data_IF_185499708065
#
_entry.id   IF_185499708065
#
_cell.length_a   1.000
_cell.length_b   1.000
_cell.length_c   1.000
_cell.angle_alpha   90.00
_cell.angle_beta   90.00
_cell.angle_gamma   90.00
#
_symmetry.space_group_name_H-M   'P 1'
#
loop_
_entity.id
_entity.type
_entity.pdbx_description
1 polymer ?
#
# COMPACT_ATOMS: atom_id res chain seq x y z
N UNK A 1 -2.90 15.35 5.40
CA UNK A 1 -3.49 13.83 5.42
C UNK A 1 -2.45 13.02 4.90
N UNK A 2 -2.71 11.55 5.59
CA UNK A 2 -1.24 10.72 4.44
C UNK A 2 -2.14 9.98 3.23
N UNK A 3 -3.24 10.05 3.09
CA UNK A 3 -4.40 10.07 2.19
C UNK A 3 -4.10 10.83 0.75
N UNK A 4 -4.03 11.88 1.05
CA UNK A 4 -3.81 13.05 0.04
C UNK A 4 -2.64 13.69 -0.64
N UNK A 5 -1.53 13.61 0.59
CA UNK A 5 -0.20 13.05 0.33
C UNK A 5 0.08 12.12 -0.91
N UNK A 6 0.06 11.00 -0.70
CA UNK A 6 0.26 9.66 -1.16
C UNK A 6 -0.49 9.97 -2.32
N UNK A 7 -1.70 10.47 -3.02
CA UNK A 7 -2.04 10.67 -4.04
C UNK A 7 -1.95 12.28 -4.88
N UNK A 8 -1.03 13.07 -4.17
CA UNK A 8 -0.81 13.93 -4.78
C UNK A 8 0.77 14.92 -4.98
N UNK A 9 1.35 14.13 -4.06
CA UNK A 9 3.29 14.46 -3.73
C UNK A 9 3.55 13.80 -5.14
N UNK A 10 4.90 14.66 -6.31
CA UNK A 10 4.93 14.36 -7.70
C UNK A 10 6.02 13.67 -7.05
N UNK A 11 6.55 13.12 -6.16
CA UNK A 11 7.83 12.58 -5.39
C UNK A 11 7.37 11.47 -5.46
N UNK A 12 5.70 10.80 -5.38
CA UNK A 12 5.52 9.37 -4.79
C UNK A 12 5.91 8.72 -5.66
N UNK A 13 6.30 7.15 -5.59
CA UNK A 13 6.74 6.50 -6.25
C UNK A 13 5.09 5.35 -6.17
N UNK A 14 5.41 4.50 -7.29
CA UNK A 14 3.85 3.02 -7.09
C UNK A 14 4.80 2.22 -5.70
N UNK A 15 3.80 1.56 -5.33
CA UNK A 15 4.08 0.80 -4.04
C UNK A 15 4.58 1.50 -2.55
N UNK A 16 4.71 2.96 -2.58
CA UNK A 16 4.91 3.66 -1.25
C UNK A 16 3.90 3.36 -0.07
N UNK A 17 4.30 3.57 1.03
CA UNK A 17 3.18 3.70 2.35
C UNK A 17 3.63 4.68 2.62
N UNK A 18 2.34 5.36 3.50
CA UNK A 18 2.22 6.72 3.69
C UNK A 18 1.02 6.81 5.10
N UNK A 19 2.19 7.56 6.17
CA UNK A 19 1.14 7.42 7.42
C UNK A 19 1.78 8.46 8.20
N UNK A 20 1.45 8.70 9.11
CA UNK A 20 1.56 10.05 10.24
C UNK A 20 3.21 9.51 11.13
N UNK A 21 3.89 10.09 11.37
CA UNK A 21 5.73 10.01 11.82
C UNK A 21 5.36 9.57 13.51
N UNK A 22 4.42 9.89 14.10
CA UNK A 22 4.38 9.49 15.49
C UNK A 22 3.85 8.62 15.76
N UNK A 23 3.99 8.47 17.27
CA UNK A 23 3.65 7.09 17.81
C UNK A 23 2.60 6.45 17.37
N UNK A 24 2.88 5.25 16.71
CA UNK A 24 2.34 3.66 16.00
C UNK A 24 1.39 4.27 14.73
N UNK A 25 2.12 5.68 13.87
CA UNK A 25 1.60 5.99 13.19
C UNK A 25 -0.17 6.10 13.55
N UNK A 26 -0.68 7.02 14.54
CA UNK A 26 -1.55 7.63 15.15
C UNK A 26 -1.46 8.77 14.98
N UNK A 27 -0.67 9.87 15.34
CA UNK A 27 -0.56 11.16 15.10
C UNK A 27 1.15 11.60 14.46
N UNK A 28 1.31 13.20 13.94
CA UNK A 28 1.97 13.48 12.67
C UNK A 28 1.75 14.14 11.75
N UNK A 29 3.19 14.19 10.66
CA UNK A 29 2.89 14.53 9.60
C UNK A 29 2.74 13.18 8.67
N UNK A 30 1.84 13.34 7.57
CA UNK A 30 2.18 12.28 6.63
C UNK A 30 3.79 12.36 6.06
N UNK A 31 4.35 10.67 6.61
CA UNK A 31 5.48 10.67 5.67
C UNK A 31 5.52 9.20 5.13
N UNK A 32 6.46 8.85 4.40
CA UNK A 32 6.73 7.72 4.17
C UNK A 32 7.13 6.85 5.12
N UNK A 33 6.49 5.53 5.11
CA UNK A 33 6.75 4.90 6.05
C UNK A 33 6.47 3.74 5.92
N UNK A 34 7.14 2.39 7.33
CA UNK A 34 7.66 0.81 6.40
C UNK A 34 6.26 -0.01 7.22
N UNK A 35 5.78 -0.61 6.48
CA UNK A 35 4.33 -1.86 6.87
C UNK A 35 4.80 -2.37 7.53
N UNK A 36 4.39 -3.96 7.60
CA UNK A 36 4.19 -4.64 7.92
C UNK A 36 5.15 -5.73 7.45
N UNK A 37 6.39 -6.54 7.77
CA UNK A 37 6.95 -7.27 7.06
C UNK A 37 6.01 -8.44 6.08
N UNK A 38 5.07 -8.99 6.51
CA UNK A 38 3.85 -9.88 5.96
C UNK A 38 3.93 -8.84 4.50
N UNK A 39 3.49 -7.89 4.38
CA UNK A 39 2.77 -7.23 3.30
C UNK A 39 3.51 -6.83 2.37
N UNK A 40 4.85 -7.44 2.31
CA UNK A 40 6.48 -7.60 1.53
C UNK A 40 6.19 -9.47 0.89
N UNK A 41 5.61 -9.81 1.27
CA UNK A 41 5.91 -11.64 0.59
C UNK A 41 5.27 -11.30 -0.39
N UNK A 42 5.88 -11.55 -1.73
CA UNK A 42 5.41 -11.50 -3.23
C UNK A 42 4.68 -13.22 -3.35
N UNK A 43 5.10 -13.88 -2.58
CA UNK A 43 4.07 -15.19 -2.57
C UNK A 43 2.85 -15.47 -2.26
N UNK A 44 2.52 -14.73 -1.11
CA UNK A 44 1.09 -14.03 -0.60
C UNK A 44 0.68 -13.33 -1.81
N UNK A 45 1.27 -12.17 -1.80
CA UNK A 45 0.74 -10.76 -2.68
C UNK A 45 0.12 -11.61 -4.13
N UNK A 46 0.89 -12.94 -5.22
CA UNK A 46 0.41 -13.09 -6.02
C UNK A 46 -0.79 -14.01 -6.02
N UNK A 47 -1.03 -15.10 -4.98
CA UNK A 47 -1.72 -15.59 -4.51
C UNK A 47 -3.50 -14.66 -3.75
N UNK A 48 -3.32 -13.77 -3.42
CA UNK A 48 -4.34 -12.84 -2.84
C UNK A 48 -4.77 -12.59 -3.95
N UNK A 49 -4.00 -11.73 -5.35
CA UNK A 49 -4.43 -11.37 -6.71
C UNK A 49 -5.52 -12.72 -7.12
N UNK A 50 -4.81 -13.52 -7.24
CA UNK A 50 -5.04 -14.88 -8.06
C UNK A 50 -7.15 -15.06 -8.07
N UNK A 51 -6.40 -15.45 -6.31
CA UNK A 51 -8.20 -15.64 -5.78
C UNK A 51 -9.15 -14.59 -5.65
N UNK A 52 -8.39 -13.15 -5.59
CA UNK A 52 -9.59 -12.15 -5.75
C UNK A 52 -10.05 -12.17 -7.43
N UNK A 53 -9.10 -12.22 -8.27
CA UNK A 53 -10.04 -12.53 -9.52
C UNK A 53 -10.54 -13.65 -10.08
N UNK A 54 -11.07 -14.57 -9.27
CA UNK A 54 -11.47 -15.76 -9.33
C UNK A 54 -12.69 -15.30 -8.40
N UNK A 55 -13.21 -14.75 -7.53
CA UNK A 55 -13.92 -14.29 -6.50
C UNK A 55 -14.32 -12.85 -7.38
N UNK A 56 -14.15 -12.06 -8.04
CA UNK A 56 -14.49 -11.17 -8.43
C UNK A 56 -15.49 -11.41 -9.89
N UNK A 57 -14.45 -11.92 -10.36
CA UNK A 57 -14.49 -12.47 -12.31
C UNK A 57 -13.91 -11.49 -12.75
N UNK A 58 -13.19 -10.38 -12.53
CA UNK A 58 -12.17 -10.22 -12.99
C UNK A 58 -10.91 -10.15 -13.67
N UNK A 59 -10.35 -10.27 -14.80
CA UNK A 59 -9.07 -10.70 -15.08
C UNK A 59 -8.01 -9.64 -15.87
N UNK A 60 -7.14 -9.39 -14.97
CA UNK A 60 -6.14 -8.37 -15.60
C UNK A 60 -4.97 -8.50 -16.44
N UNK A 61 -5.10 -7.78 -17.60
CA UNK A 61 -3.86 -8.22 -18.54
C UNK A 61 -2.64 -7.64 -17.86
N UNK A 62 -1.76 -8.74 -17.44
CA UNK A 62 0.12 -7.94 -17.42
C UNK A 62 0.55 -7.49 -18.19
#
# INVERSE_FOLDING_TARGET
MSTLRAATDPRVTSGEYYGPDGFRQMRGYPVRVASSPASHDPDTARRLWDVSGELTGVRFPI
#
